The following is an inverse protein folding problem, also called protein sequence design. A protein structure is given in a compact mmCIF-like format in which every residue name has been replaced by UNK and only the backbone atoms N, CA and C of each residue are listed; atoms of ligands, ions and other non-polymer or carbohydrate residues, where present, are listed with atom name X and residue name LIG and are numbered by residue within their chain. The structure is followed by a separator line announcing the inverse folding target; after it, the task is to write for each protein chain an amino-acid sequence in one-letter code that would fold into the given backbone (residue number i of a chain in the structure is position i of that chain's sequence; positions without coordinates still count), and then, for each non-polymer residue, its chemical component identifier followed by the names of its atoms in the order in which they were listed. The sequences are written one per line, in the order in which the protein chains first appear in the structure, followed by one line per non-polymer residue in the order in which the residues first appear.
data_IF_590770007362
#
_entry.id   IF_590770007362
#
_cell.length_a   1.000
_cell.length_b   1.000
_cell.length_c   1.000
_cell.angle_alpha   90.00
_cell.angle_beta   90.00
_cell.angle_gamma   90.00
#
_symmetry.space_group_name_H-M   'P 1'
#
loop_
_entity.id
_entity.type
_entity.pdbx_description
1 polymer ?
#
# COMPACT_ATOMS: atom_id res chain seq x y z
N UNK A 1 -17.03 -11.12 -47.31
CA UNK A 1 -16.99 -10.36 -45.46
C UNK A 1 -15.43 -10.37 -45.52
N UNK A 2 -14.32 -9.85 -46.34
CA UNK A 2 -13.42 -9.61 -46.23
C UNK A 2 -12.66 -7.86 -46.42
N UNK A 3 -13.33 -6.84 -46.96
CA UNK A 3 -12.78 -5.96 -46.67
C UNK A 3 -13.71 -4.79 -45.98
N UNK A 4 -14.19 -5.00 -44.67
CA UNK A 4 -14.20 -4.20 -43.72
C UNK A 4 -13.55 -4.46 -42.38
N UNK A 5 -12.94 -5.08 -42.67
CA UNK A 5 -11.74 -5.54 -41.37
C UNK A 5 -10.65 -4.99 -42.02
N UNK A 6 -10.14 -5.12 -43.01
CA UNK A 6 -8.86 -4.08 -43.47
C UNK A 6 -9.15 -2.41 -43.87
N UNK A 7 -10.15 -1.94 -43.06
CA UNK A 7 -10.99 -0.47 -43.08
C UNK A 7 -10.58 -0.68 -41.51
N UNK A 8 -10.63 -1.15 -40.70
CA UNK A 8 -10.30 -0.56 -39.12
C UNK A 8 -9.00 -1.08 -38.86
N UNK A 9 -8.51 -2.26 -39.73
CA UNK A 9 -6.99 -2.25 -39.34
C UNK A 9 -6.04 -0.97 -39.98
N UNK A 10 -6.59 -0.21 -40.56
CA UNK A 10 -6.06 1.00 -41.43
C UNK A 10 -5.90 2.12 -40.27
N UNK A 11 -6.86 2.12 -39.72
CA UNK A 11 -7.77 3.17 -39.08
C UNK A 11 -6.89 3.24 -37.58
N UNK A 12 -6.36 2.03 -37.24
CA UNK A 12 -5.23 1.97 -35.95
C UNK A 12 -3.71 2.03 -36.15
N UNK A 13 -3.46 2.28 -37.39
CA UNK A 13 -2.06 2.46 -37.78
C UNK A 13 -2.05 4.57 -38.14
N UNK A 14 -2.89 4.94 -38.62
CA UNK A 14 -3.15 6.28 -38.79
C UNK A 14 -2.44 7.35 -37.48
N UNK A 15 -1.72 7.67 -37.59
CA UNK A 15 -0.70 8.92 -36.84
C UNK A 15 -1.75 9.56 -35.64
N UNK A 16 -2.83 9.86 -35.97
CA UNK A 16 -4.01 11.03 -35.69
C UNK A 16 -4.59 9.73 -34.47
N UNK A 17 -5.00 8.51 -34.79
CA UNK A 17 -5.39 7.99 -33.85
C UNK A 17 -4.86 7.48 -32.33
N UNK A 18 -3.00 7.26 -32.48
CA UNK A 18 -1.88 6.95 -32.12
C UNK A 18 -2.06 8.13 -31.19
N UNK A 19 -2.10 9.36 -31.32
CA UNK A 19 -2.01 10.59 -30.51
C UNK A 19 -3.27 10.89 -29.70
N UNK A 20 -4.45 10.58 -29.94
CA UNK A 20 -5.41 10.08 -29.28
C UNK A 20 -5.65 9.27 -28.00
N UNK A 21 -5.27 8.15 -28.65
CA UNK A 21 -4.63 6.98 -27.38
C UNK A 21 -3.77 7.48 -26.50
N UNK A 22 -2.64 8.12 -27.07
CA UNK A 22 -2.02 8.41 -25.60
C UNK A 22 -2.34 9.08 -24.98
N UNK A 23 -2.81 10.35 -25.47
CA UNK A 23 -3.72 11.46 -24.57
C UNK A 23 -4.77 11.17 -24.11
N UNK A 24 -5.41 10.11 -24.23
CA UNK A 24 -6.38 9.37 -23.30
C UNK A 24 -5.71 8.47 -22.19
N UNK A 25 -4.51 7.94 -22.32
CA UNK A 25 -4.12 7.67 -21.29
C UNK A 25 -3.62 8.36 -20.57
N UNK A 26 -3.10 9.48 -21.05
CA UNK A 26 -1.94 10.71 -20.24
C UNK A 26 -3.00 11.41 -19.40
N UNK A 27 -4.68 11.39 -19.51
CA UNK A 27 -5.77 11.66 -18.36
C UNK A 27 -6.14 10.44 -17.50
N UNK A 28 -5.81 9.66 -17.96
CA UNK A 28 -6.24 8.66 -16.72
C UNK A 28 -5.18 8.58 -15.57
N UNK A 29 -3.73 8.77 -16.06
CA UNK A 29 -2.57 8.98 -15.37
C UNK A 29 -2.59 10.26 -14.33
N UNK A 30 -3.17 11.03 -14.85
CA UNK A 30 -3.14 12.57 -14.14
C UNK A 30 -3.93 12.26 -12.80
N UNK A 31 -4.93 11.64 -12.21
CA UNK A 31 -5.94 11.31 -11.73
C UNK A 31 -5.32 10.00 -10.31
N UNK A 32 -4.34 10.12 -10.49
CA UNK A 32 -4.02 9.35 -9.09
C UNK A 32 -3.86 10.49 -8.47
N UNK A 33 -4.82 10.47 -7.23
CA UNK A 33 -5.32 11.01 -5.50
C UNK A 33 -3.81 10.94 -5.20
N UNK A 34 -2.95 12.26 -5.24
CA UNK A 34 -1.80 12.55 -4.66
C UNK A 34 -1.82 11.95 -3.32
N UNK A 35 -0.88 10.59 -3.37
CA UNK A 35 -0.48 10.02 -2.12
C UNK A 35 0.13 10.94 -1.12
N UNK A 36 -0.19 11.03 0.44
CA UNK A 36 0.48 11.99 0.68
C UNK A 36 1.43 11.74 1.15
N UNK A 37 2.78 12.68 0.67
CA UNK A 37 4.11 12.30 0.92
C UNK A 37 4.29 12.29 2.56
N UNK A 38 4.63 10.92 3.03
CA UNK A 38 4.92 11.15 4.34
C UNK A 38 6.50 12.14 4.39
N UNK A 39 7.05 12.93 4.32
CA UNK A 39 8.30 14.12 4.30
C UNK A 39 8.27 14.18 5.74
N UNK A 40 8.94 13.56 6.58
CA UNK A 40 9.18 13.91 7.64
C UNK A 40 9.68 15.49 7.97
N UNK A 41 9.55 16.13 8.78
CA UNK A 41 10.07 17.20 9.05
C UNK A 41 11.43 16.94 9.70
N UNK A 42 12.39 18.44 8.88
CA UNK A 42 13.63 18.56 8.74
C UNK A 42 14.03 18.96 10.54
N UNK A 43 14.72 17.75 11.43
CA UNK A 43 15.63 18.15 12.47
C UNK A 43 14.35 17.18 13.28
N UNK A 44 14.02 16.24 12.40
CA UNK A 44 13.20 15.26 13.77
C UNK A 44 14.05 14.10 14.24
N UNK A 45 13.88 13.97 15.01
CA UNK A 45 14.48 12.65 16.14
C UNK A 45 14.53 11.53 15.04
N UNK A 46 15.41 10.85 14.38
CA UNK A 46 15.57 9.52 13.98
C UNK A 46 15.16 8.39 15.19
N UNK A 47 13.97 7.84 14.42
CA UNK A 47 13.29 6.55 14.89
C UNK A 47 14.02 5.27 14.97
N UNK A 48 14.61 4.90 14.08
CA UNK A 48 15.46 3.74 13.34
C UNK A 48 16.57 4.20 12.97
N UNK A 49 17.59 3.11 13.80
CA UNK A 49 18.84 3.75 13.33
C UNK A 49 19.40 2.40 13.09
N UNK A 50 18.58 1.23 12.16
CA UNK A 50 19.08 -0.49 12.08
C UNK A 50 18.44 -0.63 10.81
N UNK A 51 19.34 -0.91 9.64
CA UNK A 51 18.50 -1.52 7.91
C UNK A 51 17.85 -2.25 8.51
N UNK A 52 17.16 -2.47 7.61
CA UNK A 52 15.80 -3.78 7.62
C UNK A 52 16.85 -4.93 7.08
N UNK A 53 17.32 -4.79 6.99
CA UNK A 53 18.32 -6.43 6.42
C UNK A 53 19.06 -7.04 7.23
N UNK A 54 19.38 -5.92 8.46
CA UNK A 54 20.18 -6.71 9.56
C UNK A 54 19.01 -7.07 10.36
N UNK A 55 17.69 -6.29 10.41
CA UNK A 55 16.65 -6.68 11.12
C UNK A 55 16.36 -8.19 10.56
N UNK A 56 16.18 -8.29 9.82
CA UNK A 56 15.64 -9.95 9.00
C UNK A 56 16.93 -11.22 9.21
N UNK A 57 18.03 -10.90 9.38
CA UNK A 57 18.77 -11.66 9.63
C UNK A 57 19.00 -12.08 11.32
N UNK A 58 18.48 -10.96 12.06
CA UNK A 58 18.53 -10.77 13.71
C UNK A 58 17.79 -11.98 13.77
N UNK A 59 16.61 -11.32 13.24
CA UNK A 59 15.00 -12.50 13.72
C UNK A 59 15.36 -13.35 12.97
N UNK A 60 15.61 -14.21 11.88
CA UNK A 60 16.15 -15.45 11.72
C UNK A 60 17.00 -16.23 12.25
N UNK A 61 18.24 -15.80 12.89
CA UNK A 61 19.08 -15.87 13.48
C UNK A 61 18.25 -16.81 15.09
N UNK A 62 17.47 -15.97 15.61
CA UNK A 62 16.94 -16.26 16.59
C UNK A 62 15.56 -17.08 16.72
N UNK A 63 15.13 -17.23 15.46
CA UNK A 63 14.09 -18.10 15.27
C UNK A 63 15.12 -19.45 14.88
N UNK A 64 16.03 -19.49 14.63
CA UNK A 64 16.44 -20.92 14.18
C UNK A 64 17.30 -21.11 15.41
N UNK A 65 17.02 -20.46 16.93
CA UNK A 65 17.67 -20.78 18.22
C UNK A 65 19.00 -20.75 18.03
N UNK A 66 19.54 -20.38 16.92
CA UNK A 66 21.43 -20.37 16.77
C UNK A 66 22.34 -19.33 18.04
N UNK A 67 21.24 -18.02 18.17
CA UNK A 67 21.86 -17.06 19.27
C UNK A 67 20.34 -16.78 19.71
N UNK A 68 20.48 -16.17 21.10
CA UNK A 68 19.55 -15.66 22.26
C UNK A 68 19.44 -14.14 21.58
N UNK A 69 17.89 -13.98 21.68
CA UNK A 69 17.46 -12.38 21.84
C UNK A 69 18.39 -10.99 22.44
N UNK A 70 19.29 -11.48 23.26
CA UNK A 70 19.74 -10.46 24.09
C UNK A 70 21.28 -10.93 23.22
N UNK A 71 21.53 -11.74 22.71
CA UNK A 71 23.10 -11.46 21.90
C UNK A 71 22.70 -11.39 20.71
N UNK A 72 22.10 -11.52 20.08
CA UNK A 72 21.43 -10.54 18.91
C UNK A 72 21.27 -9.22 18.86
N UNK A 73 20.63 -8.88 20.42
CA UNK A 73 20.99 -7.02 20.14
C UNK A 73 21.73 -6.14 20.42
N UNK A 74 23.49 -7.61 20.79
CA UNK A 74 24.51 -7.16 21.18
C UNK A 74 24.70 -7.02 19.95
N UNK A 75 25.01 -7.46 18.57
CA UNK A 75 26.25 -8.14 17.61
C UNK A 75 25.18 -7.28 16.83
N UNK A 76 24.09 -7.03 16.01
CA UNK A 76 23.14 -6.26 15.51
C UNK A 76 22.71 -4.76 16.07
N UNK A 77 23.01 -4.48 17.51
CA UNK A 77 22.81 -3.13 17.65
C UNK A 77 21.26 -2.66 17.58
N UNK A 78 20.24 -4.10 17.67
CA UNK A 78 18.95 -3.72 17.48
C UNK A 78 18.57 -3.61 19.26
N UNK A 79 17.44 -3.11 19.44
CA UNK A 79 16.70 -3.34 20.60
C UNK A 79 16.37 -4.59 20.96
N UNK A 80 16.18 -5.44 22.28
CA UNK A 80 15.85 -6.88 22.13
C UNK A 80 14.19 -7.23 21.94
N UNK A 81 13.88 -6.05 22.46
CA UNK A 81 12.10 -5.75 22.17
C UNK A 81 11.57 -5.25 20.87
N UNK A 82 12.56 -5.21 19.62
CA UNK A 82 12.06 -4.98 18.34
C UNK A 82 12.01 -6.19 17.67
N UNK A 83 13.20 -7.05 18.35
CA UNK A 83 13.29 -8.65 17.79
C UNK A 83 12.73 -9.24 18.20
N UNK A 84 11.94 -9.11 19.25
CA UNK A 84 10.84 -10.16 19.68
C UNK A 84 9.68 -10.09 19.17
N UNK A 85 9.52 -8.20 18.97
CA UNK A 85 8.51 -7.79 18.48
C UNK A 85 7.86 -8.08 16.91
N UNK A 86 9.46 -8.44 15.85
CA UNK A 86 8.93 -8.78 15.22
C UNK A 86 8.77 -10.07 14.65
N UNK A 87 9.56 -11.27 15.89
CA UNK A 87 9.30 -12.71 16.19
C UNK A 87 7.80 -13.15 16.29
N UNK A 88 7.01 -11.94 17.22
CA UNK A 88 5.46 -12.39 17.78
C UNK A 88 4.73 -11.20 16.65
N UNK A 89 5.09 -10.61 15.78
CA UNK A 89 4.37 -9.80 14.91
C UNK A 89 3.32 -9.36 15.45
N UNK A 90 3.42 -8.73 16.54
CA UNK A 90 2.76 -8.07 17.41
C UNK A 90 2.70 -6.26 16.96
N UNK A 91 3.37 -6.15 15.90
CA UNK A 91 3.13 -4.53 15.42
C UNK A 91 3.11 -4.66 13.53
N UNK A 92 2.33 -5.37 13.13
CA UNK A 92 1.69 -5.67 12.17
C UNK A 92 0.94 -4.67 11.44
N UNK A 93 0.10 -4.18 12.44
CA UNK A 93 -1.07 -3.01 12.15
C UNK A 93 -0.64 -2.15 11.71
N UNK A 94 -1.39 -1.38 10.46
CA UNK A 94 -0.86 -0.02 9.84
C UNK A 94 -1.01 0.87 11.21
N UNK A 95 -0.41 1.98 11.96
CA UNK A 95 -0.96 2.93 12.73
C UNK A 95 -1.31 4.31 11.89
N UNK A 96 -2.70 4.50 13.12
CA UNK A 96 -2.91 5.68 12.40
C UNK A 96 -4.00 6.14 12.06
N UNK A 97 -4.95 5.41 11.36
CA UNK A 97 -6.54 5.25 10.60
C UNK A 97 -7.01 4.61 11.12
N UNK A 98 -8.61 4.60 11.30
CA UNK A 98 -8.90 3.33 11.18
C UNK A 98 -9.52 2.69 10.04
N UNK A 99 -9.52 1.71 10.32
CA UNK A 99 -9.71 0.91 8.81
C UNK A 99 -10.63 1.56 7.88
N UNK A 100 -10.39 1.55 6.78
CA UNK A 100 -10.59 1.82 5.53
C UNK A 100 -11.51 0.89 5.30
N UNK A 101 -13.51 1.12 5.26
CA UNK A 101 -14.57 0.41 5.38
C UNK A 101 -14.43 -0.60 4.54
N UNK A 102 -14.65 -1.81 4.64
CA UNK A 102 -14.62 -2.72 3.46
C UNK A 102 -15.52 -2.20 2.71
N UNK A 103 -15.62 -3.13 1.14
CA UNK A 103 -16.59 -3.10 0.61
C UNK A 103 -17.97 -3.44 0.67
N UNK A 104 -18.32 -4.28 1.58
CA UNK A 104 -19.05 -4.66 2.62
C UNK A 104 -19.86 -3.85 3.38
N UNK A 105 -18.62 -3.20 4.60
CA UNK A 105 -19.24 -2.11 4.79
C UNK A 105 -19.58 -0.44 4.69
N UNK A 106 -18.63 -0.37 3.83
CA UNK A 106 -19.04 0.60 2.65
C UNK A 106 -20.65 0.60 2.25
N UNK A 107 -21.42 -0.66 1.85
CA UNK A 107 -22.59 -0.87 1.65
C UNK A 107 -23.86 -0.43 2.83
N UNK A 108 -23.32 -1.30 4.05
CA UNK A 108 -24.11 -0.47 4.64
C UNK A 108 -24.51 0.64 5.42
N UNK A 109 -22.97 1.30 5.25
CA UNK A 109 -23.28 3.21 5.46
C UNK A 109 -23.99 3.51 4.57
N UNK A 110 -24.39 3.03 3.10
CA UNK A 110 -25.26 3.89 1.86
C UNK A 110 -26.42 3.40 2.51
N UNK A 111 -26.66 1.88 2.74
CA UNK A 111 -28.05 1.84 2.89
C UNK A 111 -28.52 2.36 4.36
N UNK A 112 -27.66 2.67 5.21
CA UNK A 112 -28.22 3.26 6.29
C UNK A 112 -28.48 4.62 6.26
N UNK A 113 -27.75 5.47 5.51
CA UNK A 113 -27.95 6.62 4.98
C UNK A 113 -29.28 6.76 3.89
N UNK A 114 -29.53 5.78 3.23
CA UNK A 114 -30.81 5.84 2.43
C UNK A 114 -32.21 5.50 3.42
N UNK A 115 -31.83 4.64 4.18
CA UNK A 115 -33.04 4.45 5.14
C UNK A 115 -32.92 5.78 6.09
N UNK A 116 -32.53 6.01 6.77
CA UNK A 116 -32.30 7.71 7.30
C UNK A 116 -33.35 8.88 6.51
N UNK A 117 -32.33 8.97 5.24
CA UNK A 117 -33.54 9.91 4.19
C UNK A 117 -34.68 9.56 3.80
N UNK A 118 -35.52 8.19 3.90
CA UNK A 118 -36.93 7.49 3.92
C UNK A 118 -37.24 7.56 5.18
N UNK A 119 -36.78 8.10 6.63
CA UNK A 119 -37.50 7.86 7.95
C UNK A 119 -37.76 6.44 8.28
N UNK A 120 -37.14 5.61 7.55
CA UNK A 120 -36.96 4.12 8.25
C UNK A 120 -35.80 3.86 9.14
N UNK A 121 -36.34 3.45 10.47
CA UNK A 121 -35.27 2.70 11.32
C UNK A 121 -34.85 1.84 11.06
N UNK A 122 -33.65 1.53 10.49
CA UNK A 122 -33.07 0.76 9.90
C UNK A 122 -32.25 -0.22 11.31
#
# INVERSE_FOLDING_TARGET
MFLEYKAFSRLKNDPKWIHLSQAKQKKASSKLKKARKSRRRLGARQYKNYSNEMLEIAVDLVRKKQISAREAARQFAIPKQTILNNINKSHTKSVGCPTRLSDEEAKFVKVSISAGEFGCPL
#
